data_IF_662820362680
#
_entry.id   IF_662820362680
#
_cell.length_a   1.000
_cell.length_b   1.000
_cell.length_c   1.000
_cell.angle_alpha   90.00
_cell.angle_beta   90.00
_cell.angle_gamma   90.00
#
_symmetry.space_group_name_H-M   'P 1'
#
loop_
_entity.id
_entity.type
_entity.pdbx_description
1 polymer ?
#
# COMPACT_ATOMS: atom_id res chain seq x y z
N UNK A 1 -29.68 -0.08 16.42
CA UNK A 1 -30.41 1.94 16.12
C UNK A 1 -30.11 2.60 17.41
N UNK A 2 -30.24 3.84 17.21
CA UNK A 2 -30.40 4.94 17.96
C UNK A 2 -31.36 4.73 18.97
N UNK A 3 -32.70 4.30 18.97
CA UNK A 3 -33.62 4.21 19.41
C UNK A 3 -33.75 2.58 20.51
N UNK A 4 -32.96 2.23 20.39
CA UNK A 4 -32.60 0.52 21.40
C UNK A 4 -33.28 -0.93 20.10
N UNK A 5 -33.76 -0.44 19.04
CA UNK A 5 -33.93 -1.43 17.91
C UNK A 5 -33.09 -1.97 17.69
N UNK A 6 -33.29 -3.36 17.34
CA UNK A 6 -32.28 -4.28 16.91
C UNK A 6 -33.00 -4.82 15.38
N UNK A 7 -32.67 -4.31 14.34
CA UNK A 7 -32.47 -4.77 13.10
C UNK A 7 -31.86 -5.60 12.06
N UNK A 8 -32.07 -6.55 11.24
CA UNK A 8 -31.55 -6.94 9.99
C UNK A 8 -31.37 -6.26 8.75
N UNK A 9 -30.05 -5.74 8.56
CA UNK A 9 -30.48 -5.36 7.31
C UNK A 9 -29.50 -6.23 6.14
N UNK A 10 -29.89 -6.03 4.95
CA UNK A 10 -29.34 -6.74 3.91
C UNK A 10 -30.07 -6.01 3.04
N UNK A 11 -30.26 -6.30 1.46
CA UNK A 11 -30.55 -5.97 -0.19
C UNK A 11 -32.45 -5.63 -0.04
N UNK A 12 -32.84 -6.41 0.73
CA UNK A 12 -33.82 -6.26 0.67
C UNK A 12 -35.05 -5.55 1.87
N UNK A 13 -34.17 -5.79 2.92
CA UNK A 13 -34.40 -5.14 4.21
C UNK A 13 -33.76 -4.24 4.37
N UNK A 14 -34.57 -2.94 4.93
CA UNK A 14 -33.22 -1.65 5.72
C UNK A 14 -32.07 -1.84 4.69
N UNK A 15 -32.32 -1.79 3.31
CA UNK A 15 -31.12 -1.60 2.21
C UNK A 15 -30.47 -0.50 2.30
N UNK A 16 -30.71 0.71 2.94
CA UNK A 16 -29.96 1.94 2.76
C UNK A 16 -28.94 2.08 4.18
N UNK A 17 -29.62 1.21 5.39
CA UNK A 17 -28.84 0.87 6.41
C UNK A 17 -27.54 0.10 5.84
N UNK A 18 -28.00 -0.87 5.14
CA UNK A 18 -27.04 -1.82 4.69
C UNK A 18 -25.91 -1.26 3.41
N UNK A 19 -26.65 -0.71 2.79
CA UNK A 19 -25.23 0.24 1.80
C UNK A 19 -24.50 1.07 2.69
N UNK A 20 -24.71 1.71 4.00
CA UNK A 20 -24.49 2.60 5.12
C UNK A 20 -23.81 1.96 5.61
N UNK A 21 -23.66 1.05 6.27
CA UNK A 21 -22.63 0.22 6.72
C UNK A 21 -21.86 -0.58 6.14
N UNK A 22 -21.41 -0.96 5.27
CA UNK A 22 -21.03 -1.48 3.62
C UNK A 22 -19.68 -0.65 3.21
N UNK A 23 -19.06 0.51 4.08
CA UNK A 23 -18.37 1.34 3.14
C UNK A 23 -18.50 3.06 3.55
N UNK A 24 -19.59 2.80 4.78
CA UNK A 24 -19.93 4.95 4.80
C UNK A 24 -19.07 4.97 6.56
N UNK A 25 -18.08 4.10 6.77
CA UNK A 25 -17.22 4.32 8.07
C UNK A 25 -18.04 3.87 9.24
N UNK A 26 -17.35 2.77 9.99
CA UNK A 26 -17.43 2.12 11.83
C UNK A 26 -17.92 3.09 12.66
N UNK A 27 -19.08 2.46 13.08
CA UNK A 27 -19.44 3.39 14.66
C UNK A 27 -20.66 4.81 13.98
N UNK A 28 -20.85 4.77 12.98
CA UNK A 28 -21.74 5.81 12.71
C UNK A 28 -22.89 5.44 12.13
N UNK A 29 -23.48 4.39 12.10
CA UNK A 29 -25.34 4.10 11.61
C UNK A 29 -25.57 3.62 12.73
N UNK A 30 -24.77 2.85 13.78
CA UNK A 30 -25.36 1.81 14.36
C UNK A 30 -24.30 1.26 15.23
N UNK A 31 -24.87 0.19 16.27
CA UNK A 31 -23.82 -0.76 16.53
C UNK A 31 -23.96 -2.26 16.03
N UNK A 32 -22.87 -2.76 15.06
CA UNK A 32 -22.79 -4.16 14.68
C UNK A 32 -22.96 -5.17 15.62
N UNK A 33 -24.29 -5.90 15.77
CA UNK A 33 -23.89 -6.86 16.81
C UNK A 33 -23.98 -8.30 16.29
N UNK A 34 -24.54 -8.84 15.41
CA UNK A 34 -23.60 -9.77 14.35
C UNK A 34 -24.08 -9.62 12.93
N UNK A 35 -22.91 -10.57 12.19
CA UNK A 35 -22.86 -10.35 10.80
C UNK A 35 -22.81 -11.56 9.89
N UNK A 36 -23.45 -11.61 8.97
CA UNK A 36 -23.06 -12.94 8.24
C UNK A 36 -21.74 -12.11 7.06
N UNK A 37 -21.16 -13.58 6.73
CA UNK A 37 -19.73 -13.11 5.66
C UNK A 37 -19.85 -14.28 5.12
N UNK A 38 -19.49 -14.15 3.61
CA UNK A 38 -19.01 -15.75 2.89
C UNK A 38 -17.85 -15.93 3.04
N UNK A 39 -17.50 -17.04 3.60
CA UNK A 39 -15.99 -17.47 3.51
C UNK A 39 -15.87 -18.75 2.37
N UNK A 40 -14.52 -18.78 2.16
CA UNK A 40 -14.05 -19.30 0.96
C UNK A 40 -13.22 -20.70 1.18
N UNK A 41 -12.94 -21.56 0.41
CA UNK A 41 -12.31 -22.81 0.63
C UNK A 41 -10.70 -21.94 0.84
N UNK A 42 -10.10 -22.41 1.93
CA UNK A 42 -8.76 -22.73 1.87
C UNK A 42 -7.73 -22.96 0.87
N UNK A 43 -6.59 -22.08 0.24
CA UNK A 43 -6.24 -22.18 -1.20
C UNK A 43 -4.56 -22.15 -0.71
N UNK A 44 -3.81 -22.81 -1.16
CA UNK A 44 -2.48 -22.21 -1.45
C UNK A 44 -2.13 -21.28 -1.64
N UNK A 45 -0.98 -20.73 -1.22
CA UNK A 45 -0.13 -19.61 -1.28
C UNK A 45 1.16 -19.65 -1.34
N UNK A 46 1.46 -18.53 -2.17
CA UNK A 46 2.39 -18.27 -3.01
C UNK A 46 3.29 -16.78 -2.65
N UNK A 47 4.45 -16.71 -1.77
CA UNK A 47 4.43 -15.48 -1.31
C UNK A 47 5.74 -14.83 -2.15
N UNK A 48 6.27 -14.09 -2.56
CA UNK A 48 7.62 -13.19 -2.71
C UNK A 48 7.70 -12.04 -1.83
N UNK A 49 9.25 -12.55 -1.62
CA UNK A 49 9.63 -11.01 -0.42
C UNK A 49 11.07 -10.63 -1.43
N UNK A 50 10.67 -9.45 -2.01
CA UNK A 50 12.32 -8.25 -2.49
C UNK A 50 12.39 -7.40 -1.38
N UNK A 51 13.66 -7.50 -1.34
CA UNK A 51 14.57 -6.55 -0.47
C UNK A 51 15.91 -5.56 -1.40
N UNK A 52 15.93 -4.28 -1.21
CA UNK A 52 17.03 -3.80 -1.88
C UNK A 52 17.51 -2.64 -1.19
N UNK A 53 18.85 -2.75 -0.77
CA UNK A 53 19.49 -2.01 -0.05
C UNK A 53 20.53 -1.18 -1.24
N UNK A 54 21.48 0.19 -1.04
CA UNK A 54 22.91 0.94 -1.49
C UNK A 54 23.55 0.12 -1.12
N UNK A 55 24.46 -0.25 -2.28
CA UNK A 55 25.85 -0.89 -1.63
C UNK A 55 26.85 0.36 -1.73
N UNK A 56 26.72 1.94 -1.52
CA UNK A 56 27.12 2.93 -1.17
C UNK A 56 26.17 4.01 -0.85
N UNK A 57 26.60 5.07 -0.60
CA UNK A 57 25.68 6.34 0.03
C UNK A 57 24.77 7.03 -1.42
N UNK A 58 24.67 6.40 -2.65
CA UNK A 58 23.89 6.72 -3.46
C UNK A 58 22.31 6.23 -3.26
N UNK A 59 21.37 7.01 -3.25
CA UNK A 59 20.58 6.74 -3.01
C UNK A 59 19.72 6.95 -4.15
N UNK A 60 20.00 7.50 -5.40
CA UNK A 60 19.67 7.70 -6.61
C UNK A 60 18.98 6.75 -7.41
N UNK A 61 19.80 5.55 -7.17
CA UNK A 61 19.96 4.34 -7.93
C UNK A 61 18.53 3.24 -7.39
N UNK A 62 18.81 3.57 -5.86
CA UNK A 62 17.06 3.01 -5.15
C UNK A 62 15.94 3.69 -5.34
N UNK A 63 15.86 4.85 -5.69
CA UNK A 63 14.44 5.97 -6.44
C UNK A 63 14.32 5.24 -7.39
N UNK A 64 15.52 5.01 -8.63
CA UNK A 64 14.79 4.94 -9.54
C UNK A 64 14.46 3.12 -10.20
N UNK A 65 15.11 2.47 -8.95
CA UNK A 65 14.59 1.07 -8.72
C UNK A 65 13.23 1.06 -8.29
N UNK A 66 13.00 2.11 -7.25
CA UNK A 66 11.68 1.91 -6.15
C UNK A 66 10.24 2.73 -7.57
N UNK A 67 10.94 3.69 -8.28
CA UNK A 67 10.18 4.08 -9.78
C UNK A 67 9.32 2.75 -10.66
N UNK A 68 10.59 1.76 -10.81
CA UNK A 68 10.57 0.93 -11.45
C UNK A 68 9.72 0.06 -11.62
N UNK A 69 9.84 -0.24 -10.14
CA UNK A 69 8.99 -1.30 -9.42
C UNK A 69 7.38 -0.83 -9.48
N UNK A 70 7.34 0.81 -9.09
CA UNK A 70 5.66 1.18 -9.29
C UNK A 70 5.30 1.04 -10.29
N UNK A 71 5.83 1.31 -11.37
CA UNK A 71 5.44 0.79 -12.67
C UNK A 71 5.05 -0.34 -12.84
N UNK A 72 5.52 -1.34 -12.37
CA UNK A 72 5.29 -2.89 -12.69
C UNK A 72 4.21 -3.52 -11.62
N UNK A 73 3.42 -2.30 -10.55
CA UNK A 73 2.70 -2.92 -9.58
C UNK A 73 1.04 -2.91 -10.31
N UNK A 74 0.93 -2.53 -11.87
CA UNK A 74 -0.40 -2.96 -11.85
C UNK A 74 -0.54 -4.36 -12.76
N UNK A 75 0.48 -4.99 -13.09
CA UNK A 75 0.64 -5.97 -13.74
C UNK A 75 1.00 -6.95 -12.52
N UNK A 76 1.70 -6.94 -11.97
CA UNK A 76 1.46 -7.83 -10.62
C UNK A 76 0.41 -8.00 -9.93
N UNK A 77 -0.25 -6.70 -9.47
CA UNK A 77 -1.87 -7.14 -9.39
C UNK A 77 -3.08 -7.63 -10.23
N UNK A 78 -3.48 -7.41 -11.59
CA UNK A 78 -3.77 -7.77 -12.18
C UNK A 78 -3.53 -9.42 -12.42
N UNK A 79 -1.78 -9.80 -11.96
CA UNK A 79 -2.11 -10.87 -11.88
C UNK A 79 -2.11 -11.81 -10.63
N UNK A 80 -3.12 -10.74 -9.77
CA UNK A 80 -3.71 -11.29 -8.08
C UNK A 80 -2.81 -11.70 -7.42
N UNK A 81 -1.74 -10.57 -7.27
CA UNK A 81 -0.68 -10.57 -6.21
C UNK A 81 -1.34 -9.54 -5.47
N UNK A 82 -1.19 -8.99 -4.26
CA UNK A 82 -1.55 -8.22 -3.11
C UNK A 82 -0.27 -8.04 -2.20
N UNK A 83 -0.19 -7.47 -0.87
CA UNK A 83 0.45 -7.38 0.03
C UNK A 83 1.33 -5.89 0.37
N UNK A 84 2.18 -5.57 0.68
CA UNK A 84 2.61 -4.59 1.58
C UNK A 84 3.85 -4.05 1.18
N UNK A 85 4.84 -3.24 0.77
CA UNK A 85 5.83 -2.36 0.87
C UNK A 85 6.42 -1.30 1.69
N UNK A 86 7.00 -1.01 1.86
CA UNK A 86 8.04 0.14 2.75
C UNK A 86 9.63 0.29 2.07
N UNK A 87 9.46 1.57 2.01
CA UNK A 87 11.33 2.23 1.64
C UNK A 87 11.65 3.41 2.53
N UNK A 88 12.45 4.10 2.69
CA UNK A 88 13.30 5.01 2.98
C UNK A 88 14.52 5.72 2.47
N UNK A 89 15.00 6.09 2.30
CA UNK A 89 16.46 6.75 2.27
C UNK A 89 17.17 7.56 3.26
N UNK A 90 16.61 7.92 4.15
CA UNK A 90 16.86 8.58 5.44
C UNK A 90 15.72 8.15 6.63
N UNK A 91 16.07 6.81 7.22
CA UNK A 91 15.07 6.30 7.89
C UNK A 91 14.93 7.29 9.51
N UNK A 92 13.96 6.83 10.05
CA UNK A 92 13.46 7.82 11.46
C UNK A 92 14.17 6.55 12.31
N UNK A 93 14.21 5.09 11.93
CA UNK A 93 15.01 4.17 12.88
C UNK A 93 16.42 4.18 12.81
N UNK A 94 17.28 4.69 14.34
CA UNK A 94 18.79 4.24 14.57
C UNK A 94 18.96 3.29 14.18
N UNK A 95 20.02 3.09 13.25
CA UNK A 95 20.84 2.23 12.68
C UNK A 95 20.73 1.58 11.28
N UNK A 96 19.44 1.77 10.98
CA UNK A 96 18.66 1.31 9.60
C UNK A 96 19.28 2.51 8.03
N UNK A 97 19.67 1.76 7.20
CA UNK A 97 20.04 2.18 5.93
C UNK A 97 19.00 2.21 4.88
N UNK A 98 19.15 3.26 3.71
CA UNK A 98 18.17 3.38 3.20
C UNK A 98 17.82 2.29 2.50
N UNK A 99 16.74 1.93 1.99
CA UNK A 99 16.29 0.22 1.98
C UNK A 99 14.78 0.44 1.39
N UNK A 100 14.50 -0.39 0.35
CA UNK A 100 12.99 -0.96 -0.07
C UNK A 100 12.84 -2.27 0.18
N UNK A 101 11.66 -2.49 0.64
CA UNK A 101 11.31 -3.74 0.63
C UNK A 101 9.67 -3.78 0.43
N UNK A 102 9.49 -5.33 0.03
CA UNK A 102 8.09 -5.65 -0.25
C UNK A 102 7.49 -7.02 -0.17
N UNK A 103 6.38 -7.58 0.56
CA UNK A 103 6.05 -8.83 0.49
C UNK A 103 5.05 -9.33 -0.16
N UNK A 104 4.45 -9.75 -1.21
CA UNK A 104 3.45 -9.85 -1.86
C UNK A 104 3.06 -11.51 -2.44
N UNK A 105 1.72 -11.61 -1.93
CA UNK A 105 1.29 -12.84 -2.14
C UNK A 105 0.25 -13.30 -2.86
N UNK A 106 0.20 -14.32 -3.69
CA UNK A 106 -0.92 -14.72 -4.87
C UNK A 106 -1.27 -15.98 -4.45
N UNK A 107 -3.11 -16.18 -4.16
CA UNK A 107 -3.70 -17.56 -3.76
C UNK A 107 -3.55 -18.16 -4.98
N UNK A 108 -3.69 -19.78 -4.74
CA UNK A 108 -3.89 -20.72 -6.37
C UNK A 108 -2.85 -20.83 -7.56
N UNK A 109 -1.73 -20.15 -6.98
CA UNK A 109 -0.42 -20.01 -8.17
C UNK A 109 0.00 -21.03 -7.92
N UNK A 110 1.08 -21.95 -9.13
CA UNK A 110 2.22 -22.69 -8.70
C UNK A 110 3.42 -21.60 -8.70
N UNK A 111 4.36 -21.84 -8.12
CA UNK A 111 5.80 -21.07 -7.68
C UNK A 111 6.35 -20.52 -9.42
N UNK A 112 6.05 -21.34 -10.33
CA UNK A 112 6.65 -21.30 -11.97
C UNK A 112 5.52 -20.20 -12.48
N UNK A 113 4.65 -19.91 -12.01
CA UNK A 113 3.59 -19.13 -12.81
C UNK A 113 3.59 -18.21 -11.80
N UNK A 114 4.09 -17.87 -10.51
CA UNK A 114 4.08 -16.79 -9.94
C UNK A 114 5.69 -16.00 -10.56
N UNK A 115 6.54 -16.76 -10.54
CA UNK A 115 8.01 -16.22 -11.14
C UNK A 115 8.12 -15.70 -12.50
N UNK A 116 6.84 -15.66 -12.90
CA UNK A 116 6.73 -15.21 -14.34
C UNK A 116 6.46 -14.34 -14.45
N UNK A 117 5.24 -13.91 -13.76
CA UNK A 117 4.89 -12.37 -13.30
C UNK A 117 5.99 -11.75 -13.11
N UNK A 118 7.16 -11.84 -12.52
CA UNK A 118 8.25 -11.16 -12.26
C UNK A 118 9.35 -10.85 -13.00
N UNK A 119 9.27 -11.79 -13.84
CA UNK A 119 10.58 -11.84 -15.24
C UNK A 119 10.90 -10.52 -15.66
N UNK A 120 9.80 -9.84 -15.97
CA UNK A 120 9.39 -7.98 -16.41
C UNK A 120 10.57 -7.58 -15.84
N UNK A 121 10.24 -6.92 -14.15
CA UNK A 121 10.29 -6.37 -13.05
C UNK A 121 11.76 -7.07 -13.11
N UNK A 122 12.22 -8.17 -12.88
CA UNK A 122 13.83 -8.53 -12.57
C UNK A 122 14.70 -8.28 -13.67
N UNK A 123 13.97 -8.03 -14.40
CA UNK A 123 14.94 -7.99 -15.73
C UNK A 123 15.57 -6.72 -15.71
N UNK A 124 14.60 -5.70 -15.36
CA UNK A 124 15.10 -4.11 -15.14
C UNK A 124 15.31 -4.00 -14.00
N UNK A 125 15.34 -4.80 -13.11
CA UNK A 125 16.15 -4.57 -11.84
C UNK A 125 17.65 -5.01 -12.38
N UNK A 126 18.17 -5.99 -13.21
CA UNK A 126 19.02 -6.62 -13.23
C UNK A 126 20.51 -5.17 -13.65
N UNK A 127 20.22 -4.08 -13.95
CA UNK A 127 20.98 -2.93 -14.03
C UNK A 127 21.87 -2.63 -13.27
N UNK A 128 20.79 -2.44 -12.11
CA UNK A 128 21.48 -2.41 -10.12
C UNK A 128 21.63 -2.99 -9.60
N UNK A 129 21.51 -4.50 -10.39
CA UNK A 129 21.81 -5.47 -9.24
C UNK A 129 23.66 -5.83 -9.12
N UNK A 130 24.36 -5.63 -7.78
CA UNK A 130 26.14 -5.67 -7.95
C UNK A 130 26.59 -4.61 -8.16
N UNK A 131 25.99 -3.65 -9.19
CA UNK A 131 26.66 -2.23 -9.33
C UNK A 131 26.29 -1.03 -8.22
N UNK A 132 25.04 -0.47 -7.96
CA UNK A 132 24.74 0.29 -7.10
C UNK A 132 23.41 -0.70 -6.26
N UNK A 133 23.16 -1.61 -6.27
CA UNK A 133 21.88 -2.15 -5.50
C UNK A 133 22.40 -3.30 -5.23
N UNK A 134 22.44 -4.17 -3.62
CA UNK A 134 22.07 -5.41 -3.39
C UNK A 134 20.49 -5.77 -3.69
N UNK A 135 20.17 -6.87 -4.20
CA UNK A 135 19.14 -7.14 -4.65
C UNK A 135 18.87 -8.29 -3.78
N UNK A 136 18.37 -8.65 -3.02
CA UNK A 136 17.61 -10.23 -2.60
C UNK A 136 16.07 -10.51 -2.89
N UNK A 137 15.93 -11.60 -3.18
CA UNK A 137 14.36 -12.18 -3.85
C UNK A 137 14.32 -13.25 -3.09
N UNK A 138 13.07 -13.41 -2.32
CA UNK A 138 13.20 -15.04 -2.19
C UNK A 138 11.94 -15.67 -1.96
N UNK A 139 11.05 -16.73 -2.51
CA UNK A 139 9.93 -17.32 -2.95
C UNK A 139 9.73 -18.19 -1.75
N UNK A 140 8.28 -18.00 -1.11
CA UNK A 140 7.53 -18.99 -0.14
C UNK A 140 6.13 -19.32 -0.94
N UNK A 141 6.54 -21.07 -0.16
CA UNK A 141 4.89 -21.75 -0.93
C UNK A 141 4.64 -21.76 0.65
N UNK A 142 2.96 -21.68 0.82
CA UNK A 142 2.32 -22.17 1.83
C UNK A 142 1.24 -23.26 1.81
N UNK A 143 0.92 -24.19 2.17
CA UNK A 143 -0.33 -24.98 1.44
C UNK A 143 -1.44 -24.86 2.11
N UNK A 144 -1.41 -23.74 2.96
CA UNK A 144 -3.22 -23.22 2.76
C UNK A 144 -3.01 -21.39 3.42
N UNK A 145 -3.39 -20.80 3.21
CA UNK A 145 -3.97 -18.93 3.78
C UNK A 145 -3.64 -19.03 4.89
N UNK A 146 -4.20 -19.86 5.77
CA UNK A 146 -4.02 -20.43 7.13
C UNK A 146 -2.56 -20.16 7.46
N UNK A 147 -1.84 -21.14 6.79
CA UNK A 147 -0.80 -21.26 7.11
C UNK A 147 1.00 -20.10 6.98
N UNK A 148 0.46 -19.26 5.49
CA UNK A 148 0.53 -17.92 5.00
C UNK A 148 0.41 -16.78 6.33
N UNK A 149 -0.94 -16.76 6.80
CA UNK A 149 -0.98 -15.75 7.52
C UNK A 149 -0.38 -16.14 8.86
N UNK A 150 -0.27 -17.10 9.46
CA UNK A 150 0.24 -17.34 10.84
C UNK A 150 1.55 -16.71 10.44
N UNK A 151 2.54 -17.12 9.76
CA UNK A 151 4.26 -17.24 9.33
C UNK A 151 4.18 -15.55 9.15
N UNK A 152 3.30 -14.99 8.76
CA UNK A 152 3.83 -13.69 7.80
C UNK A 152 3.05 -12.53 9.30
N UNK A 153 2.00 -12.97 10.23
CA UNK A 153 1.51 -12.09 11.00
C UNK A 153 2.74 -11.21 12.14
N UNK A 154 3.54 -12.30 11.77
CA UNK A 154 5.06 -11.56 13.10
C UNK A 154 5.85 -10.58 11.77
N UNK A 155 5.63 -10.83 10.85
CA UNK A 155 7.01 -9.90 9.95
C UNK A 155 6.22 -8.48 9.60
N UNK A 156 4.57 -8.99 9.51
CA UNK A 156 3.98 -7.42 8.86
C UNK A 156 3.78 -6.48 10.32
N UNK A 157 4.74 -6.01 10.92
CA UNK A 157 4.27 -5.07 11.81
C UNK A 157 4.44 -4.35 10.88
N UNK A 158 3.59 -3.13 10.59
CA UNK A 158 3.11 -1.91 10.03
C UNK A 158 4.06 -0.71 10.59
N UNK A 159 4.99 -0.81 10.31
CA UNK A 159 6.16 0.27 10.47
C UNK A 159 6.05 1.41 10.28
N UNK A 160 4.62 2.24 10.34
CA UNK A 160 4.01 3.23 10.62
C UNK A 160 2.84 3.79 11.58
N UNK A 161 3.88 3.55 12.72
CA UNK A 161 2.88 3.96 13.89
C UNK A 161 2.76 4.98 13.90
N UNK A 162 1.44 5.62 13.96
CA UNK A 162 1.43 6.66 14.15
C UNK A 162 1.57 7.36 15.67
N UNK A 163 3.41 7.36 15.82
CA UNK A 163 3.74 8.09 16.80
C UNK A 163 2.64 9.66 17.37
N UNK A 164 2.10 9.31 18.54
CA UNK A 164 1.91 10.99 19.08
C UNK A 164 2.10 12.04 18.63
N UNK A 165 3.76 11.98 17.78
CA UNK A 165 4.82 13.11 17.36
C UNK A 165 4.66 13.31 15.98
N UNK A 166 3.72 12.40 14.82
CA UNK A 166 3.70 12.29 13.83
C UNK A 166 2.81 13.04 12.49
N UNK A 167 2.86 13.50 11.58
CA UNK A 167 2.41 13.46 10.51
C UNK A 167 2.40 12.67 9.29
N UNK A 168 0.72 12.18 8.96
CA UNK A 168 1.36 11.14 7.49
C UNK A 168 0.12 12.11 6.52
N UNK A 169 0.36 11.68 5.45
CA UNK A 169 -0.52 11.96 4.15
C UNK A 169 -0.31 10.39 3.52
N UNK A 170 -1.33 10.31 2.63
CA UNK A 170 -1.91 9.36 1.58
C UNK A 170 -2.27 9.60 0.13
N UNK A 171 -2.24 8.53 -1.10
CA UNK A 171 -2.83 8.83 -1.87
C UNK A 171 -3.11 7.43 -2.47
N UNK A 172 -4.23 7.39 -3.00
CA UNK A 172 -4.49 6.40 -3.93
C UNK A 172 -3.94 6.47 -5.47
N UNK A 173 -3.25 5.32 -5.95
CA UNK A 173 -2.93 5.71 -7.13
C UNK A 173 -3.72 4.59 -8.54
N UNK A 174 -4.07 5.54 -9.10
CA UNK A 174 -4.65 4.33 -10.71
C UNK A 174 -3.87 4.07 -11.30
N UNK A 175 -4.28 2.79 -12.31
CA UNK A 175 -2.70 2.44 -13.59
C UNK A 175 -2.35 3.56 -14.54
N UNK A 176 -3.49 4.29 -14.63
CA UNK A 176 -2.66 5.72 -15.30
C UNK A 176 -1.46 6.71 -14.76
N UNK A 177 -1.62 7.04 -13.65
CA UNK A 177 -0.71 7.14 -12.28
C UNK A 177 0.79 6.72 -12.61
N UNK A 178 0.71 5.55 -12.52
CA UNK A 178 1.59 4.33 -12.41
C UNK A 178 2.25 4.02 -13.74
N UNK A 179 1.56 4.18 -14.73
CA UNK A 179 2.48 3.66 -15.91
C UNK A 179 2.75 5.19 -16.86
N UNK A 180 1.94 6.09 -16.89
CA UNK A 180 2.02 6.96 -18.10
C UNK A 180 3.09 7.29 -18.20
N UNK A 181 3.78 8.11 -17.16
CA UNK A 181 5.06 8.85 -17.34
C UNK A 181 5.87 8.59 -16.03
N UNK A 182 7.00 8.12 -16.12
CA UNK A 182 8.09 7.51 -15.42
C UNK A 182 8.85 8.63 -14.81
N UNK A 183 8.90 9.77 -15.36
CA UNK A 183 9.61 10.61 -14.68
C UNK A 183 8.61 11.76 -13.58
N UNK A 184 7.47 11.94 -13.98
CA UNK A 184 6.29 12.10 -13.20
C UNK A 184 6.74 11.16 -11.99
N UNK A 185 6.75 10.37 -12.05
CA UNK A 185 6.59 8.90 -10.70
C UNK A 185 7.97 9.20 -10.03
N UNK A 186 8.89 9.61 -10.83
CA UNK A 186 10.16 9.65 -10.36
C UNK A 186 10.43 10.97 -9.37
N UNK A 187 9.92 12.01 -9.87
CA UNK A 187 9.63 13.06 -9.43
C UNK A 187 9.02 13.22 -8.02
N UNK A 188 7.46 12.35 -8.37
CA UNK A 188 6.48 12.28 -6.89
C UNK A 188 7.63 10.85 -5.99
N UNK A 189 8.40 10.13 -5.89
CA UNK A 189 8.85 9.46 -5.15
C UNK A 189 10.08 10.12 -4.97
N UNK A 190 11.01 11.16 -5.51
CA UNK A 190 12.04 12.38 -4.86
C UNK A 190 11.57 12.87 -3.93
N UNK A 191 10.62 13.41 -3.87
CA UNK A 191 9.28 15.03 -3.28
C UNK A 191 9.28 13.95 -1.81
N UNK A 192 8.46 12.45 -1.96
CA UNK A 192 8.06 11.80 -0.70
C UNK A 192 9.27 10.92 0.26
N UNK A 193 10.42 10.68 -0.91
CA UNK A 193 11.71 10.50 -0.28
C UNK A 193 12.54 11.32 1.22
N UNK A 194 12.19 12.29 0.74
CA UNK A 194 12.59 13.82 1.82
C UNK A 194 13.95 14.06 1.56
N UNK A 195 14.47 15.18 2.45
CA UNK A 195 15.93 15.93 2.02
C UNK A 195 16.97 14.97 2.91
N UNK A 196 18.02 14.92 3.12
CA UNK A 196 18.91 14.91 4.11
C UNK A 196 19.05 15.17 4.90
N UNK A 197 18.44 14.32 6.25
CA UNK A 197 18.58 14.73 7.71
C UNK A 197 17.17 14.74 8.01
N UNK A 198 16.13 14.93 6.91
CA UNK A 198 14.57 14.63 6.88
C UNK A 198 14.10 13.27 7.47
N UNK A 199 14.01 12.77 8.12
CA UNK A 199 13.18 10.86 8.88
C UNK A 199 12.02 10.93 8.08
N UNK A 200 11.78 10.12 6.88
CA UNK A 200 10.88 9.81 6.26
C UNK A 200 10.78 8.57 6.12
N UNK A 201 9.26 8.22 5.99
CA UNK A 201 8.85 6.55 6.03
C UNK A 201 8.04 6.67 4.94
N UNK A 202 8.00 5.74 4.12
CA UNK A 202 6.85 5.53 3.03
C UNK A 202 6.74 4.30 2.77
N UNK A 203 5.12 4.04 3.01
CA UNK A 203 4.34 2.48 2.95
C UNK A 203 3.73 2.48 1.72
N UNK A 204 3.69 1.38 0.66
CA UNK A 204 2.86 1.11 -0.46
C UNK A 204 2.00 0.16 -0.24
N UNK A 205 1.14 0.17 0.04
CA UNK A 205 -0.25 -1.01 0.33
C UNK A 205 -1.03 -1.66 -1.32
N UNK A 206 -0.35 -2.74 -1.48
CA UNK A 206 -1.23 -3.31 -2.69
C UNK A 206 -2.19 -3.84 -2.56
N UNK A 207 -3.68 -3.35 -2.49
CA UNK A 207 -4.59 -3.47 -1.60
C UNK A 207 -5.79 -2.91 -2.45
N UNK A 208 -5.53 -2.17 -3.65
CA UNK A 208 -6.32 -2.49 -4.64
C UNK A 208 -6.86 -3.52 -6.14
N UNK A 209 -7.22 -3.35 -7.03
CA UNK A 209 -7.21 -3.61 -8.59
C UNK A 209 -7.96 -5.18 -8.19
N UNK A 210 -7.88 -5.92 -8.96
CA UNK A 210 -8.35 -7.66 -9.08
C UNK A 210 -9.79 -7.05 -8.44
N UNK A 211 -10.56 -7.90 -7.60
CA UNK A 211 -11.83 -7.37 -7.19
C UNK A 211 -12.50 -6.55 -6.61
N UNK A 212 -11.74 -5.47 -6.26
CA UNK A 212 -12.06 -4.34 -5.74
C UNK A 212 -12.61 -3.64 -7.04
N UNK A 213 -11.93 -3.64 -8.04
CA UNK A 213 -12.08 -3.03 -8.96
C UNK A 213 -13.33 -3.84 -10.14
N UNK A 214 -13.42 -4.80 -9.88
CA UNK A 214 -14.64 -5.33 -11.06
C UNK A 214 -15.83 -5.56 -10.46
N UNK A 215 -15.84 -5.32 -8.76
CA UNK A 215 -17.07 -4.94 -7.91
C UNK A 215 -17.69 -3.34 -7.98
N UNK A 216 -17.04 -2.76 -8.87
CA UNK A 216 -17.73 -1.27 -9.18
C UNK A 216 -19.09 -1.56 -9.16
N UNK A 217 -19.83 -2.62 -9.35
CA UNK A 217 -21.35 -2.33 -9.90
C UNK A 217 -22.40 -2.51 -8.71
N UNK A 218 -21.73 -2.82 -7.70
CA UNK A 218 -22.12 -3.53 -6.55
C UNK A 218 -22.93 -2.14 -5.69
N UNK A 219 -24.07 -2.33 -5.86
CA UNK A 219 -25.17 -0.79 -5.47
C UNK A 219 -25.58 -0.83 -3.81
N UNK A 220 -24.96 -1.86 -3.24
CA UNK A 220 -24.97 -1.83 -1.88
C UNK A 220 -24.05 -2.07 -1.23
N UNK A 221 -23.22 -0.87 -1.81
CA UNK A 221 -21.71 -0.45 -0.84
C UNK A 221 -21.32 0.69 -0.98
N UNK A 222 -21.45 1.31 0.07
CA UNK A 222 -20.80 2.69 0.15
C UNK A 222 -19.31 3.00 0.05
N UNK A 223 -18.56 2.27 -0.61
CA UNK A 223 -17.37 2.21 -0.49
C UNK A 223 -17.10 3.54 -1.29
N UNK A 224 -16.04 4.36 -0.78
CA UNK A 224 -15.61 5.63 -1.77
C UNK A 224 -15.25 5.31 -3.62
N UNK A 225 -15.96 5.43 -4.25
CA UNK A 225 -15.78 5.30 -5.76
C UNK A 225 -14.24 5.21 -6.20
N UNK A 226 -13.43 5.99 -5.66
CA UNK A 226 -11.71 6.24 -5.81
C UNK A 226 -11.23 4.35 -5.56
N UNK A 227 -11.65 4.15 -4.95
CA UNK A 227 -11.33 2.17 -4.50
C UNK A 227 -11.12 1.53 -5.86
N UNK A 228 -12.67 1.94 -6.79
CA UNK A 228 -13.19 1.31 -7.68
C UNK A 228 -11.96 1.17 -9.29
N UNK A 229 -11.02 2.21 -9.12
CA UNK A 229 -9.96 2.32 -9.93
C UNK A 229 -8.68 2.72 -9.00
N UNK A 230 -8.11 1.87 -8.10
CA UNK A 230 -7.29 2.21 -7.32
C UNK A 230 -6.22 0.82 -7.29
N UNK A 231 -5.20 1.01 -7.51
CA UNK A 231 -4.27 0.14 -7.57
C UNK A 231 -3.71 -0.17 -5.87
N UNK A 232 -2.73 0.69 -6.21
CA UNK A 232 -2.31 0.95 -4.47
C UNK A 232 -2.62 2.39 -3.30
N UNK A 233 -1.89 2.26 -2.33
CA UNK A 233 -2.21 3.18 -1.79
C UNK A 233 -0.97 3.74 -1.22
N UNK A 234 -0.60 4.26 -1.55
CA UNK A 234 1.07 5.16 -1.10
C UNK A 234 1.10 6.11 -0.02
N UNK A 235 1.54 6.04 1.21
CA UNK A 235 1.29 6.71 2.36
C UNK A 235 3.07 6.98 2.94
N UNK A 236 2.96 8.03 3.50
CA UNK A 236 4.06 9.17 3.33
C UNK A 236 4.33 9.54 5.25
N UNK A 237 4.87 9.42 5.82
CA UNK A 237 5.11 9.78 7.27
C UNK A 237 6.57 10.40 7.78
N UNK A 238 6.05 11.65 8.65
CA UNK A 238 7.37 12.25 9.27
C UNK A 238 7.06 12.36 10.38
N UNK A 239 8.20 11.93 11.07
CA UNK A 239 7.89 12.30 12.98
C UNK A 239 9.15 12.79 13.10
N UNK A 240 8.35 14.29 14.60
CA UNK A 240 9.67 15.10 14.99
C UNK A 240 9.71 14.35 16.44
N UNK A 241 10.98 15.04 17.23
CA UNK A 241 11.69 14.91 18.36
C UNK A 241 11.39 16.11 19.13
N UNK A 242 11.17 17.20 18.71
CA UNK A 242 10.97 18.78 19.07
C UNK A 242 9.56 19.52 18.66
N UNK A 243 8.67 19.54 19.66
CA UNK A 243 7.66 20.25 19.33
C UNK A 243 7.54 21.06 18.42
N UNK A 244 8.97 22.26 18.63
CA UNK A 244 9.27 23.08 17.73
C UNK A 244 8.95 23.16 16.04
N UNK A 245 9.31 21.90 15.88
CA UNK A 245 9.38 21.36 14.26
C UNK A 245 8.08 20.64 13.84
N UNK A 246 7.06 20.43 14.63
CA UNK A 246 5.65 20.08 14.04
C UNK A 246 5.29 20.56 13.04
N UNK A 247 5.06 21.68 13.55
CA UNK A 247 4.30 22.56 12.30
C UNK A 247 5.08 22.87 10.61
N UNK A 248 6.04 22.44 11.10
CA UNK A 248 7.29 22.79 9.62
C UNK A 248 7.17 20.84 9.05
N UNK A 249 7.02 20.59 10.22
CA UNK A 249 6.59 18.88 9.31
C UNK A 249 5.37 18.49 9.50
N UNK A 250 4.49 19.24 9.50
CA UNK A 250 2.61 19.56 9.11
C UNK A 250 2.64 19.81 7.90
N UNK A 251 3.76 21.03 7.56
CA UNK A 251 3.26 21.86 6.12
C UNK A 251 4.39 20.95 4.88
N UNK A 252 4.96 20.45 5.53
CA UNK A 252 5.97 19.70 3.94
C UNK A 252 5.23 18.17 3.75
N UNK A 253 4.59 17.45 5.00
CA UNK A 253 3.86 16.45 4.57
C UNK A 253 2.55 16.77 3.67
N UNK A 254 1.67 18.49 4.33
CA UNK A 254 0.65 18.46 3.82
C UNK A 254 0.63 19.31 2.21
N UNK A 255 1.81 20.40 2.72
CA UNK A 255 1.68 21.32 1.61
C UNK A 255 3.36 20.96 0.34
N UNK A 256 3.45 20.14 0.65
CA UNK A 256 4.90 19.68 -0.37
C UNK A 256 4.52 18.16 -1.12
N UNK A 257 4.72 17.16 0.30
CA UNK A 257 4.72 15.79 0.21
C UNK A 257 3.40 15.41 -0.61
N UNK A 258 2.40 15.62 0.05
CA UNK A 258 0.85 15.47 -0.70
C UNK A 258 0.36 16.32 -1.63
N UNK A 259 0.77 17.26 -2.04
CA UNK A 259 0.64 17.86 -3.19
C UNK A 259 1.46 17.19 -4.53
N UNK A 260 2.84 16.54 -4.08
CA UNK A 260 2.95 16.27 -5.23
C UNK A 260 2.05 14.66 -5.61
N UNK A 261 1.84 13.61 -4.53
CA UNK A 261 0.76 12.41 -4.86
C UNK A 261 0.09 12.92 -5.52
N UNK A 262 -1.02 14.15 -4.89
CA UNK A 262 -2.17 14.92 -5.78
C UNK A 262 -2.06 15.02 -6.85
N UNK A 263 -0.76 15.98 -7.32
CA UNK A 263 0.05 16.09 -9.01
C UNK A 263 -0.18 14.77 -9.81
N UNK A 264 0.17 13.73 -9.25
CA UNK A 264 0.48 12.68 -9.95
C UNK A 264 -0.91 12.23 -10.49
N UNK A 265 -2.10 11.69 -9.31
CA UNK A 265 -2.82 11.04 -9.62
C UNK A 265 -4.33 12.25 -8.78
N UNK A 266 -4.73 13.43 -9.50
CA UNK A 266 -5.74 14.41 -9.18
C UNK A 266 -7.04 13.76 -8.53
N UNK A 267 -7.56 12.83 -9.72
CA UNK A 267 -8.82 12.14 -9.91
C UNK A 267 -9.07 11.52 -8.32
N UNK A 268 -8.31 10.64 -7.81
CA UNK A 268 -8.33 9.83 -6.41
C UNK A 268 -8.08 10.15 -5.61
N UNK A 269 -8.42 10.04 -4.43
CA UNK A 269 -8.75 9.82 -3.00
C UNK A 269 -7.49 9.43 -2.19
N UNK A 270 -7.53 9.80 -0.96
CA UNK A 270 -6.89 9.08 0.20
C UNK A 270 -7.64 7.90 0.87
N UNK A 271 -6.65 7.42 1.60
CA UNK A 271 -7.16 6.35 2.68
C UNK A 271 -7.77 7.01 3.65
N UNK A 272 -8.87 7.23 4.42
CA UNK A 272 -9.16 7.63 5.68
C UNK A 272 -8.15 7.45 6.64
N UNK A 273 -8.07 6.15 6.90
CA UNK A 273 -7.41 5.94 7.88
C UNK A 273 -5.97 6.32 7.86
N UNK A 274 -5.46 6.25 6.69
CA UNK A 274 -4.13 7.02 6.41
C UNK A 274 -3.38 8.16 5.93
N UNK A 275 -4.58 9.10 6.38
CA UNK A 275 -4.45 10.74 5.80
C UNK A 275 -4.14 11.25 6.88
#
# INVERSE_FOLDING_TARGET
MTNGDIVTANSCQFSDLYFAIRGGGGGTYGVVTSMTVKVYPNKPVVAQSLAITPLAKDTDSLLDAITDIYQQYPNIMDSGFSGYGSWSINSPMPNQTASYMHVVAAMNKSLVQSQKVFDELFQTLQKYNGSSLRILVVWYEFPTYGAYFQAMSGVSQPVGVASPNSAMTSRMFGKAALTTSRTALRNMIGTTAGNSGEPTFNTVELVGGGKVLTDASDKYSSVNPAWRSTYIVSIVARSWSNHSSAETVKDDITNIKGVAMRALDPLLGSYMNEA
#
